data_IF_143891174313
#
_entry.id   IF_143891174313
#
_cell.length_a   1.000
_cell.length_b   1.000
_cell.length_c   1.000
_cell.angle_alpha   90.00
_cell.angle_beta   90.00
_cell.angle_gamma   90.00
#
_symmetry.space_group_name_H-M   'P 1'
#
loop_
_entity.id
_entity.type
_entity.pdbx_description
1 polymer ?
#
# COMPACT_ATOMS: atom_id res chain seq x y z
N UNK A 1 -3.67 30.06 -31.27
CA UNK A 1 -4.95 29.29 -31.22
C UNK A 1 -4.76 27.55 -30.55
N UNK A 2 -3.88 26.93 -31.78
CA UNK A 2 -3.49 25.19 -31.72
C UNK A 2 -3.25 24.77 -30.65
N UNK A 3 -1.79 25.55 -30.10
CA UNK A 3 -1.34 25.23 -29.25
C UNK A 3 -1.98 25.38 -27.87
N UNK A 4 -3.00 26.38 -27.52
CA UNK A 4 -3.63 26.20 -26.34
C UNK A 4 -4.73 24.79 -26.00
N UNK A 5 -5.29 24.63 -27.37
CA UNK A 5 -6.01 23.51 -27.60
C UNK A 5 -5.91 22.35 -27.21
N UNK A 6 -4.44 21.94 -27.66
CA UNK A 6 -3.76 20.63 -27.46
C UNK A 6 -3.00 20.41 -25.97
N UNK A 7 -2.98 21.64 -25.55
CA UNK A 7 -2.54 21.23 -23.51
C UNK A 7 -3.65 21.32 -23.25
N UNK A 8 -5.26 22.12 -23.63
CA UNK A 8 -6.26 21.80 -22.40
C UNK A 8 -6.58 19.94 -23.25
N UNK A 9 -6.62 19.45 -24.13
CA UNK A 9 -6.99 18.59 -24.49
C UNK A 9 -6.18 17.28 -23.43
N UNK A 10 -4.52 17.39 -23.48
CA UNK A 10 -3.98 16.37 -22.91
C UNK A 10 -3.93 16.58 -20.86
N UNK A 11 -4.16 17.96 -20.97
CA UNK A 11 -4.83 17.95 -19.60
C UNK A 11 -5.81 17.39 -19.03
N UNK A 12 -6.90 16.95 -19.64
CA UNK A 12 -8.27 16.59 -19.29
C UNK A 12 -8.06 14.96 -19.73
N UNK A 13 -7.20 14.41 -20.24
CA UNK A 13 -6.92 13.13 -20.69
C UNK A 13 -5.95 12.62 -19.29
N UNK A 14 -4.62 13.06 -18.70
CA UNK A 14 -4.32 13.11 -17.82
C UNK A 14 -5.40 12.85 -16.54
N UNK A 15 -6.31 13.77 -16.46
CA UNK A 15 -7.38 13.96 -14.69
C UNK A 15 -8.30 12.57 -15.23
N UNK A 16 -8.61 12.48 -16.27
CA UNK A 16 -9.48 11.23 -16.17
C UNK A 16 -8.78 10.02 -16.73
N UNK A 17 -7.63 10.03 -16.78
CA UNK A 17 -6.58 8.62 -16.96
C UNK A 17 -6.16 8.18 -15.18
N UNK A 18 -6.10 9.33 -14.66
CA UNK A 18 -5.28 9.35 -12.88
C UNK A 18 -7.10 9.05 -12.12
N UNK A 19 -7.72 9.37 -12.68
CA UNK A 19 -9.64 9.41 -11.94
C UNK A 19 -9.70 7.70 -11.88
N UNK A 20 -9.72 6.90 -13.24
CA UNK A 20 -9.43 5.97 -13.55
C UNK A 20 -8.61 4.56 -13.22
N UNK A 21 -7.21 5.44 -12.78
CA UNK A 21 -6.22 4.61 -12.21
C UNK A 21 -6.51 4.17 -10.68
N UNK A 22 -7.09 5.62 -9.62
CA UNK A 22 -7.74 6.00 -8.42
C UNK A 22 -8.42 5.12 -7.69
N UNK A 23 -9.35 5.40 -8.94
CA UNK A 23 -10.91 4.59 -8.62
C UNK A 23 -11.25 3.29 -9.22
N UNK A 24 -10.41 2.89 -9.78
CA UNK A 24 -10.69 1.48 -10.83
C UNK A 24 -9.66 0.69 -10.89
N UNK A 25 -8.50 0.93 -11.11
CA UNK A 25 -7.42 0.23 -11.54
C UNK A 25 -6.75 -0.62 -10.52
N UNK A 26 -6.82 0.53 -9.32
CA UNK A 26 -5.89 0.47 -8.39
C UNK A 26 -6.60 -0.45 -7.18
N UNK A 27 -7.73 -0.55 -6.85
CA UNK A 27 -8.86 -1.09 -5.88
C UNK A 27 -9.02 -2.65 -6.94
N UNK A 28 -8.84 -2.57 -8.49
CA UNK A 28 -8.82 -4.09 -8.81
C UNK A 28 -7.68 -4.52 -9.00
N UNK A 29 -6.63 -4.12 -8.74
CA UNK A 29 -5.32 -4.58 -8.61
C UNK A 29 -5.23 -5.07 -7.32
N UNK A 30 -5.32 -4.14 -5.81
CA UNK A 30 -5.62 -4.57 -4.71
C UNK A 30 -6.39 -6.10 -4.57
N UNK A 31 -7.83 -6.16 -5.32
CA UNK A 31 -8.86 -7.04 -5.09
C UNK A 31 -8.06 -8.57 -5.74
N UNK A 32 -6.97 -8.00 -6.97
CA UNK A 32 -6.25 -9.25 -7.19
C UNK A 32 -5.76 -10.00 -6.53
N UNK A 33 -5.11 -8.80 -5.60
CA UNK A 33 -3.73 -9.46 -5.12
C UNK A 33 -4.65 -10.29 -3.60
N UNK A 34 -5.81 -9.18 -3.45
CA UNK A 34 -6.51 -10.49 -2.21
C UNK A 34 -7.00 -11.57 -2.64
N UNK A 35 -7.53 -11.48 -4.04
CA UNK A 35 -7.68 -13.21 -4.40
C UNK A 35 -6.80 -14.20 -4.57
N UNK A 36 -5.55 -13.75 -5.13
CA UNK A 36 -4.23 -14.52 -5.27
C UNK A 36 -3.80 -14.65 -4.22
N UNK A 37 -3.56 -14.31 -3.34
CA UNK A 37 -2.76 -14.68 -1.71
C UNK A 37 -3.13 -15.28 -1.16
N UNK A 38 -4.27 -15.71 -1.23
CA UNK A 38 -5.50 -16.92 -0.24
C UNK A 38 -5.18 -18.02 -1.13
N UNK A 39 -5.20 -18.05 -2.88
CA UNK A 39 -4.94 -19.33 -3.90
C UNK A 39 -3.85 -19.88 -3.17
N UNK A 40 -3.61 -21.27 -3.27
CA UNK A 40 -2.83 -22.81 -2.48
C UNK A 40 -3.12 -23.42 -3.84
N UNK A 41 -2.10 -24.10 -4.41
CA UNK A 41 -2.07 -25.27 -4.94
C UNK A 41 -1.77 -26.41 -4.23
N UNK A 42 -3.08 -27.77 -4.05
CA UNK A 42 -2.80 -29.16 -3.08
C UNK A 42 -2.24 -29.67 -3.73
N UNK A 43 -1.86 -30.86 -3.61
CA UNK A 43 -0.51 -32.06 -3.47
C UNK A 43 -1.61 -32.79 -5.09
N UNK A 44 -2.71 -32.99 -5.42
CA UNK A 44 -3.51 -33.25 -6.49
C UNK A 44 -3.63 -32.04 -7.56
N UNK A 45 -3.09 -31.32 -7.40
CA UNK A 45 -3.15 -30.18 -8.20
C UNK A 45 -4.29 -29.07 -8.14
N UNK A 46 -5.38 -29.87 -7.27
CA UNK A 46 -6.86 -28.92 -6.88
C UNK A 46 -6.00 -27.25 -6.17
N UNK A 47 -6.58 -26.43 -7.25
CA UNK A 47 -6.91 -24.74 -6.49
C UNK A 47 -7.53 -24.93 -5.15
N UNK A 48 -7.19 -24.39 -4.15
CA UNK A 48 -7.57 -23.66 -2.90
C UNK A 48 -7.70 -23.16 -2.45
N UNK A 49 -8.88 -22.21 -1.83
CA UNK A 49 -9.07 -20.79 -1.73
C UNK A 49 -8.29 -20.78 0.01
N UNK A 50 -7.39 -20.31 0.72
CA UNK A 50 -7.45 -20.46 1.96
C UNK A 50 -7.57 -18.76 2.64
N UNK A 51 -8.54 -18.92 3.62
CA UNK A 51 -8.86 -17.49 4.45
C UNK A 51 -7.41 -17.12 5.06
N UNK A 52 -6.89 -15.63 5.18
CA UNK A 52 -5.98 -15.48 6.06
C UNK A 52 -6.42 -15.52 7.35
N UNK A 53 -5.42 -15.87 8.22
CA UNK A 53 -5.40 -16.50 9.51
C UNK A 53 -5.92 -14.95 10.66
N UNK A 54 -6.65 -15.08 11.46
CA UNK A 54 -6.62 -13.73 12.45
C UNK A 54 -5.62 -12.85 12.43
N UNK A 55 -4.50 -13.47 12.80
CA UNK A 55 -3.00 -13.16 13.13
C UNK A 55 -2.92 -12.06 11.79
N UNK A 56 -3.01 -11.96 10.49
CA UNK A 56 -2.91 -11.62 9.23
C UNK A 56 -3.71 -10.21 9.31
N UNK A 57 -4.72 -10.45 9.90
CA UNK A 57 -6.05 -9.35 10.26
C UNK A 57 -5.22 -7.86 10.77
N UNK A 58 -4.37 -8.42 12.06
CA UNK A 58 -4.07 -7.63 13.12
C UNK A 58 -2.49 -6.91 12.48
N UNK A 59 -1.97 -7.80 11.92
CA UNK A 59 -0.75 -7.34 11.10
C UNK A 59 -1.37 -6.11 9.58
N UNK A 60 -2.14 -6.35 9.35
CA UNK A 60 -3.23 -5.82 8.48
C UNK A 60 -3.54 -4.38 8.62
N UNK A 61 -4.44 -4.49 10.06
CA UNK A 61 -4.35 -3.07 10.93
C UNK A 61 -3.09 -2.52 11.37
N UNK A 62 -2.36 -3.15 11.55
CA UNK A 62 -0.75 -2.64 11.91
C UNK A 62 -0.22 -1.54 10.93
N UNK A 63 -0.44 -2.46 9.98
CA UNK A 63 0.14 -1.79 8.69
C UNK A 63 -0.42 -0.83 7.79
N UNK A 64 -1.87 -0.76 8.14
CA UNK A 64 -2.81 0.28 7.72
C UNK A 64 -2.47 1.41 8.72
N UNK A 65 -2.38 1.49 9.85
CA UNK A 65 -1.81 2.66 10.68
C UNK A 65 -0.98 3.09 10.23
N UNK A 66 0.30 2.41 10.27
CA UNK A 66 1.74 2.61 9.39
C UNK A 66 1.34 3.58 7.95
N UNK A 67 0.65 3.07 6.79
CA UNK A 67 0.09 3.84 5.83
C UNK A 67 -0.72 5.02 5.96
N UNK A 68 -1.36 5.77 7.28
CA UNK A 68 -1.68 6.45 7.38
C UNK A 68 -0.93 7.47 8.19
N UNK A 69 -0.07 6.79 9.37
CA UNK A 69 0.99 7.75 10.24
C UNK A 69 2.21 7.92 9.24
N UNK A 70 2.47 6.83 8.32
CA UNK A 70 3.46 7.88 6.73
C UNK A 70 2.79 8.36 5.92
N UNK A 71 1.63 8.43 5.87
CA UNK A 71 1.12 9.75 4.70
C UNK A 71 1.01 9.05 3.61
N UNK A 72 0.94 7.68 3.87
CA UNK A 72 0.44 6.90 2.40
C UNK A 72 -1.06 7.47 2.49
N UNK A 73 -1.61 6.95 3.11
CA UNK A 73 -2.80 7.25 2.90
C UNK A 73 -3.61 8.73 3.98
N UNK A 74 -3.73 9.81 3.35
CA UNK A 74 -4.60 10.59 4.08
C UNK A 74 -5.95 10.55 4.41
N UNK A 75 -6.54 9.81 5.53
CA UNK A 75 -7.66 9.21 6.03
C UNK A 75 -8.78 10.68 5.70
N UNK A 76 -8.02 11.75 6.83
CA UNK A 76 -9.13 13.54 6.65
C UNK A 76 -9.10 13.92 5.14
N UNK A 77 -8.12 13.63 4.55
CA UNK A 77 -8.60 13.80 2.61
C UNK A 77 -9.38 13.14 2.16
N UNK A 78 -9.61 11.83 2.60
CA UNK A 78 -10.25 10.61 1.93
C UNK A 78 -12.18 11.31 1.84
N UNK A 79 -11.97 11.18 3.56
CA UNK A 79 -13.74 11.01 3.40
C UNK A 79 -13.55 12.34 4.43
N UNK A 80 -14.98 13.19 3.72
CA UNK A 80 -15.19 14.57 4.49
C UNK A 80 -16.61 14.32 4.23
N UNK A 81 -17.86 15.51 4.87
CA UNK A 81 -18.71 15.23 4.72
C UNK A 81 -19.50 16.61 3.52
N UNK A 82 -18.44 17.07 2.79
CA UNK A 82 -18.43 18.19 2.17
C UNK A 82 -18.31 17.49 0.54
N UNK A 83 -18.24 16.02 0.02
CA UNK A 83 -17.94 15.22 -0.54
C UNK A 83 -19.23 14.54 -1.44
N UNK A 84 -19.68 14.38 -2.82
CA UNK A 84 -20.48 13.54 -3.11
C UNK A 84 -20.10 12.24 -2.12
N UNK A 85 -21.67 11.40 -1.80
CA UNK A 85 -21.43 10.25 -1.49
C UNK A 85 -20.50 9.10 -1.87
N UNK A 86 -20.80 9.33 -3.73
CA UNK A 86 -20.18 7.99 -4.40
C UNK A 86 -19.03 7.52 -4.26
N UNK A 87 -18.38 9.43 -4.06
CA UNK A 87 -16.72 9.48 -4.15
C UNK A 87 -16.14 8.82 -2.30
N UNK A 88 -16.79 9.07 -1.39
CA UNK A 88 -16.70 9.06 -0.25
C UNK A 88 -16.85 6.98 -0.18
N UNK A 89 -17.43 6.56 -1.33
CA UNK A 89 -17.56 5.16 -1.35
C UNK A 89 -16.48 4.77 -1.87
N UNK A 90 -15.90 4.99 -2.83
CA UNK A 90 -15.21 4.73 -4.09
C UNK A 90 -13.70 4.64 -3.05
N UNK A 91 -13.48 5.56 -1.84
CA UNK A 91 -12.32 5.26 -0.94
C UNK A 91 -12.50 4.63 0.03
N UNK A 92 -14.30 4.46 0.26
CA UNK A 92 -14.45 3.40 1.20
C UNK A 92 -13.95 1.83 0.68
N UNK A 93 -14.42 1.58 -0.33
CA UNK A 93 -14.02 0.78 -1.29
C UNK A 93 -12.50 0.26 -1.61
N UNK A 94 -11.85 0.90 -2.14
CA UNK A 94 -9.78 1.16 -1.99
C UNK A 94 -9.54 0.52 -1.06
N UNK A 95 -10.29 1.50 0.63
CA UNK A 95 -9.60 1.05 2.04
C UNK A 95 -9.70 -0.25 2.67
N UNK A 96 -11.11 -0.37 1.58
CA UNK A 96 -11.40 -2.22 1.76
C UNK A 96 -10.68 -3.10 1.00
N UNK A 97 -10.36 -2.82 -0.22
CA UNK A 97 -9.45 -3.38 -0.82
C UNK A 97 -7.89 -3.44 -0.60
N UNK A 98 -7.63 -2.43 -0.18
CA UNK A 98 -6.49 -2.19 0.21
C UNK A 98 -5.51 -3.41 1.78
N UNK A 99 -6.33 -3.05 2.37
CA UNK A 99 -6.84 -4.03 3.68
C UNK A 99 -6.79 -5.18 3.15
N UNK A 100 -7.74 -6.14 2.74
CA UNK A 100 -7.85 -7.15 2.35
C UNK A 100 -6.43 -8.21 1.63
N UNK A 101 -6.13 -7.21 0.65
CA UNK A 101 -4.43 -7.15 0.02
C UNK A 101 -3.40 -7.56 1.29
N UNK A 102 -3.25 -6.31 1.89
CA UNK A 102 -2.34 -6.18 2.83
C UNK A 102 -2.32 -7.83 3.82
N UNK A 103 -3.68 -8.11 4.16
CA UNK A 103 -3.93 -9.20 4.93
C UNK A 103 -3.19 -10.38 4.01
N UNK A 104 -3.94 -10.42 2.83
CA UNK A 104 -3.05 -11.74 1.91
C UNK A 104 -1.89 -11.87 1.33
N UNK A 105 -1.19 -10.51 1.56
CA UNK A 105 0.11 -10.30 1.27
C UNK A 105 1.20 -10.86 2.47
N UNK A 106 0.66 -10.35 3.74
CA UNK A 106 1.35 -11.35 5.20
C UNK A 106 0.37 -13.07 5.12
N UNK A 107 -0.50 -13.29 4.91
CA UNK A 107 -0.66 -14.77 4.23
C UNK A 107 0.30 -15.61 3.25
N UNK A 108 0.78 -15.11 2.23
CA UNK A 108 1.37 -15.32 1.17
C UNK A 108 2.82 -15.68 2.11
N UNK A 109 3.45 -14.64 2.85
CA UNK A 109 4.65 -14.73 3.03
C UNK A 109 4.74 -15.69 4.27
N UNK A 110 3.59 -15.96 5.46
CA UNK A 110 4.15 -16.96 6.33
C UNK A 110 3.98 -18.08 6.29
N UNK A 111 4.68 -19.01 6.65
CA UNK A 111 4.01 -20.51 6.77
C UNK A 111 2.87 -20.75 7.22
N UNK A 112 2.44 -21.60 6.51
CA UNK A 112 0.63 -22.11 7.06
C UNK A 112 0.73 -22.15 7.98
N UNK A 113 1.67 -23.08 8.81
CA UNK A 113 1.07 -23.56 10.28
C UNK A 113 2.57 -23.87 10.86
N UNK A 114 2.31 -24.10 11.96
CA UNK A 114 3.28 -24.53 13.03
C UNK A 114 4.10 -23.41 13.95
N UNK A 115 5.75 -23.99 14.06
CA UNK A 115 6.41 -22.80 14.90
C UNK A 115 6.72 -21.80 14.37
N UNK A 116 7.28 -22.15 12.52
CA UNK A 116 7.46 -21.05 11.88
C UNK A 116 6.64 -20.14 11.58
N UNK A 117 5.18 -20.33 11.61
CA UNK A 117 4.22 -19.17 11.18
C UNK A 117 4.07 -18.56 12.85
N UNK A 118 4.46 -19.46 13.90
CA UNK A 118 4.45 -18.04 14.89
C UNK A 118 5.72 -17.20 14.99
N UNK A 119 6.66 -17.75 14.67
CA UNK A 119 7.80 -17.23 14.54
C UNK A 119 7.97 -15.70 13.75
N UNK A 120 7.44 -16.12 12.43
CA UNK A 120 7.67 -15.01 11.62
C UNK A 120 6.29 -14.02 12.10
N UNK A 121 5.29 -14.66 12.41
CA UNK A 121 4.06 -13.74 12.73
C UNK A 121 4.71 -12.31 14.00
N UNK A 122 5.11 -13.43 14.96
CA UNK A 122 5.44 -12.84 16.11
C UNK A 122 6.67 -11.56 15.47
N UNK A 123 7.56 -11.95 14.75
CA UNK A 123 8.65 -10.89 14.01
C UNK A 123 7.92 -9.69 13.44
N UNK A 124 6.97 -10.08 12.96
CA UNK A 124 6.53 -9.05 11.86
C UNK A 124 5.44 -8.09 12.60
N UNK A 125 5.01 -8.61 13.46
CA UNK A 125 4.25 -7.95 14.88
C UNK A 125 4.98 -7.02 15.49
N UNK A 126 5.87 -7.68 16.28
CA UNK A 126 6.92 -6.54 16.73
C UNK A 126 7.66 -5.69 15.70
N UNK A 127 7.90 -5.78 14.69
CA UNK A 127 8.94 -5.15 13.87
C UNK A 127 7.29 -3.81 13.33
N UNK A 128 6.37 -4.38 13.18
CA UNK A 128 4.96 -3.40 12.71
C UNK A 128 5.14 -2.37 14.01
N UNK A 129 5.01 -3.14 14.90
CA UNK A 129 4.59 -2.70 16.57
C UNK A 129 5.66 -1.60 16.87
N UNK A 130 7.15 -1.52 16.76
CA UNK A 130 7.73 -0.36 16.92
C UNK A 130 7.47 0.57 15.67
N UNK A 131 7.45 -0.06 14.51
CA UNK A 131 7.50 0.99 13.63
C UNK A 131 6.18 2.32 13.93
N UNK A 132 5.25 1.68 14.60
CA UNK A 132 4.50 2.94 15.06
C UNK A 132 4.94 4.04 15.16
N UNK A 133 5.80 4.28 16.16
CA UNK A 133 6.54 4.72 16.74
C UNK A 133 7.77 5.96 15.96
N UNK A 134 7.17 5.41 14.82
CA UNK A 134 9.13 5.99 13.89
C UNK A 134 7.85 6.97 12.94
N UNK A 135 8.68 8.45 12.31
CA UNK A 135 8.77 8.92 11.57
C UNK A 135 9.17 8.67 10.41
N UNK A 136 8.45 8.01 9.05
CA UNK A 136 8.40 7.38 8.52
C UNK A 136 7.73 8.43 7.06
N UNK A 137 8.80 8.67 5.78
CA UNK A 137 7.53 9.24 4.56
C UNK A 137 7.11 8.21 3.89
N UNK A 138 6.45 8.08 3.04
CA UNK A 138 5.47 6.98 1.81
C UNK A 138 6.56 6.15 1.42
N UNK A 139 7.60 6.97 0.76
CA UNK A 139 9.22 5.93 0.05
C UNK A 139 9.71 5.51 0.84
N UNK A 140 10.40 6.01 1.92
CA UNK A 140 10.90 4.71 3.19
C UNK A 140 10.19 3.83 3.66
N UNK A 141 9.06 3.94 3.92
CA UNK A 141 8.02 3.03 4.33
C UNK A 141 8.02 1.81 3.13
N UNK A 142 7.66 2.30 2.37
CA UNK A 142 7.64 1.11 0.56
C UNK A 142 9.01 0.73 0.69
N UNK A 143 9.98 1.19 0.99
CA UNK A 143 11.34 0.77 0.79
C UNK A 143 11.70 -0.54 1.99
N UNK A 144 11.09 -0.01 2.99
CA UNK A 144 11.25 -0.96 4.28
C UNK A 144 10.26 -1.69 4.19
N UNK A 145 9.09 -1.75 3.47
CA UNK A 145 7.96 -3.00 3.22
C UNK A 145 8.86 -4.09 2.23
N UNK A 146 9.40 -3.27 1.31
CA UNK A 146 9.24 -3.98 -0.06
C UNK A 146 10.87 -5.42 0.65
N UNK A 147 11.72 -4.59 1.09
CA UNK A 147 12.95 -5.35 1.85
C UNK A 147 12.18 -6.38 2.68
N UNK A 148 11.18 -6.16 3.56
CA UNK A 148 10.48 -7.01 4.90
C UNK A 148 9.96 -8.17 4.30
N UNK A 149 9.31 -8.32 2.95
CA UNK A 149 8.38 -9.05 2.70
C UNK A 149 9.40 -9.80 1.39
N UNK A 150 10.03 -9.01 1.03
CA UNK A 150 10.90 -9.99 0.20
C UNK A 150 12.18 -11.01 0.57
N UNK A 151 12.55 -10.37 1.85
CA UNK A 151 13.25 -11.24 3.00
C UNK A 151 12.53 -12.61 3.56
N UNK A 152 11.20 -12.11 4.19
CA UNK A 152 10.51 -13.08 4.79
C UNK A 152 10.03 -14.08 3.50
N UNK A 153 9.54 -13.72 2.09
CA UNK A 153 9.50 -14.54 1.19
C UNK A 153 10.79 -14.88 1.12
N UNK A 154 12.12 -14.95 0.37
CA UNK A 154 13.20 -15.66 0.32
C UNK A 154 12.94 -16.40 1.58
N UNK A 155 13.42 -16.40 3.04
CA UNK A 155 13.23 -17.18 4.13
C UNK A 155 12.65 -18.10 4.30
N UNK A 156 11.21 -18.03 4.01
CA UNK A 156 10.09 -19.18 4.16
C UNK A 156 10.90 -20.05 3.07
N UNK A 157 11.18 -19.63 1.54
CA UNK A 157 11.28 -20.49 0.66
C UNK A 157 12.50 -21.46 0.82
N UNK A 158 13.69 -20.61 1.39
CA UNK A 158 14.83 -21.15 1.77
C UNK A 158 14.51 -22.31 3.14
N UNK A 159 13.99 -21.66 3.95
CA UNK A 159 13.92 -22.64 5.09
C UNK A 159 13.04 -24.24 4.84
N UNK A 160 12.12 -23.98 4.07
CA UNK A 160 11.05 -25.17 3.49
C UNK A 160 12.05 -25.86 2.41
N UNK A 161 12.56 -25.35 1.98
CA UNK A 161 13.98 -25.76 0.75
C UNK A 161 15.14 -26.95 1.63
N UNK A 162 15.80 -26.01 2.46
CA UNK A 162 16.61 -26.61 3.57
C UNK A 162 15.59 -27.83 4.62
N UNK A 163 14.31 -27.82 4.83
CA UNK A 163 13.56 -29.18 5.82
C UNK A 163 13.58 -29.88 4.94
N UNK A 164 13.27 -29.81 3.22
CA UNK A 164 12.60 -30.69 2.85
C UNK A 164 14.41 -31.46 1.83
N UNK A 165 15.34 -30.98 2.44
CA UNK A 165 16.18 -31.27 1.49
C UNK A 165 16.73 -32.83 1.85
N UNK A 166 17.04 -34.15 1.16
CA UNK A 166 16.97 -35.22 1.47
C UNK A 166 18.39 -35.81 2.78
N UNK A 167 19.66 -34.48 2.57
CA UNK A 167 20.27 -34.71 3.02
C UNK A 167 20.17 -33.82 4.13
N UNK A 168 20.31 -34.08 5.68
CA UNK A 168 19.54 -33.93 7.21
C UNK A 168 21.21 -33.22 7.10
N UNK A 169 20.64 -31.21 6.76
CA UNK A 169 21.66 -29.87 7.00
C UNK A 169 21.28 -30.00 8.96
N UNK A 170 22.27 -29.58 9.38
CA UNK A 170 22.52 -28.73 10.56
C UNK A 170 21.00 -28.12 10.83
N UNK A 171 19.89 -27.25 10.52
CA UNK A 171 18.83 -26.90 10.14
C UNK A 171 17.77 -28.11 11.02
N UNK A 172 18.29 -29.24 10.66
CA UNK A 172 17.14 -30.18 10.64
C UNK A 172 17.75 -30.95 12.46
N UNK A 173 18.65 -30.34 12.66
CA UNK A 173 19.08 -30.84 14.14
C UNK A 173 18.63 -29.70 14.82
N UNK A 174 18.30 -28.58 14.60
CA UNK A 174 18.01 -27.57 15.56
C UNK A 174 16.31 -27.39 15.26
N UNK A 175 15.89 -27.26 14.01
CA UNK A 175 14.36 -27.38 13.78
C UNK A 175 13.82 -29.00 15.18
N UNK A 176 14.60 -29.93 14.88
CA UNK A 176 14.24 -31.26 15.34
C UNK A 176 14.52 -31.11 16.93
N UNK A 177 15.32 -29.97 17.50
CA UNK A 177 15.09 -29.58 18.45
C UNK A 177 14.21 -29.00 19.16
N UNK A 178 14.05 -28.02 18.57
CA UNK A 178 12.87 -27.06 18.77
C UNK A 178 11.69 -27.72 18.86
N UNK A 179 11.44 -28.47 17.42
CA UNK A 179 9.99 -29.44 17.26
C UNK A 179 9.99 -30.79 19.03
N UNK A 180 10.85 -30.80 18.79
CA UNK A 180 11.11 -31.59 20.16
C UNK A 180 10.49 -31.28 21.49
N UNK A 181 10.63 -30.02 21.48
CA UNK A 181 10.35 -28.86 23.00
C UNK A 181 8.73 -28.61 22.55
N UNK A 182 8.10 -28.56 21.43
CA UNK A 182 6.69 -28.29 21.27
C UNK A 182 6.03 -29.50 20.72
N UNK A 183 6.17 -30.63 20.60
CA UNK A 183 5.68 -31.79 20.31
C UNK A 183 4.11 -31.77 20.92
N UNK A 184 3.37 -30.81 20.64
CA UNK A 184 1.96 -30.79 20.44
C UNK A 184 1.25 -30.62 19.77
N UNK A 185 1.44 -31.59 18.55
CA UNK A 185 0.10 -31.68 17.54
C UNK A 185 0.67 -31.12 16.03
N UNK A 186 1.97 -30.38 15.71
CA UNK A 186 2.04 -29.60 14.33
C UNK A 186 2.49 -30.13 13.57
N UNK A 187 2.92 -31.24 13.16
CA UNK A 187 3.37 -31.94 12.58
C UNK A 187 3.09 -32.30 10.63
N UNK A 188 1.75 -32.22 10.66
CA UNK A 188 1.25 -32.19 9.42
C UNK A 188 0.59 -30.99 8.86
N UNK A 189 1.99 -30.73 8.42
CA UNK A 189 1.74 -29.32 7.48
C UNK A 189 1.73 -29.79 6.00
N UNK A 190 0.43 -29.41 5.25
CA UNK A 190 0.14 -29.58 3.97
C UNK A 190 0.97 -29.55 2.94
N UNK A 191 1.15 -30.53 2.50
CA UNK A 191 2.22 -30.76 1.14
C UNK A 191 1.62 -29.47 0.09
N UNK A 192 1.70 -28.43 0.14
CA UNK A 192 1.16 -27.78 -1.08
C UNK A 192 2.29 -28.07 -2.24
N UNK A 193 2.14 -27.85 -3.38
CA UNK A 193 2.39 -28.07 -5.00
C UNK A 193 3.64 -26.92 -4.77
N UNK A 194 5.21 -26.74 -5.85
CA UNK A 194 5.84 -25.91 -5.69
C UNK A 194 4.78 -24.69 -6.72
N UNK A 195 3.98 -24.87 -7.12
CA UNK A 195 3.49 -23.78 -7.91
C UNK A 195 2.80 -23.05 -7.32
N UNK A 196 2.46 -22.78 -5.59
CA UNK A 196 1.95 -22.45 -4.83
C UNK A 196 3.25 -21.20 -4.61
N UNK A 197 4.52 -21.21 -4.74
CA UNK A 197 5.30 -20.35 -4.46
C UNK A 197 5.39 -19.05 -5.34
N UNK A 198 5.09 -19.98 -6.69
CA UNK A 198 5.14 -18.97 -7.70
C UNK A 198 3.97 -18.09 -7.83
N UNK A 199 2.66 -18.63 -7.42
CA UNK A 199 1.39 -17.57 -6.74
C UNK A 199 1.98 -16.35 -5.41
N UNK A 200 2.59 -16.72 -4.72
CA UNK A 200 2.96 -16.27 -3.62
C UNK A 200 4.20 -15.02 -4.31
N UNK A 201 4.80 -15.50 -5.34
CA UNK A 201 5.88 -14.38 -5.97
C UNK A 201 4.98 -13.34 -6.60
N UNK A 202 4.05 -13.65 -7.16
CA UNK A 202 3.53 -12.92 -7.96
C UNK A 202 2.64 -11.98 -7.12
N UNK A 203 1.79 -12.40 -6.49
CA UNK A 203 1.09 -11.75 -5.36
C UNK A 203 1.86 -11.01 -4.64
N UNK A 204 2.84 -11.01 -3.95
CA UNK A 204 3.77 -10.14 -3.33
C UNK A 204 4.45 -8.68 -4.70
N UNK A 205 4.72 -9.57 -5.65
CA UNK A 205 5.15 -8.36 -6.75
C UNK A 205 3.85 -7.55 -6.82
N UNK A 206 2.89 -7.88 -7.28
CA UNK A 206 1.46 -6.68 -7.52
C UNK A 206 0.95 -5.96 -6.32
N UNK A 207 1.41 -6.58 -5.05
CA UNK A 207 1.12 -5.61 -4.02
C UNK A 207 1.95 -4.76 -3.63
N UNK A 208 3.70 -4.77 -3.81
CA UNK A 208 4.10 -3.82 -3.55
C UNK A 208 4.24 -2.78 -4.88
N UNK A 209 3.94 -3.36 -6.63
CA UNK A 209 3.14 -2.59 -7.11
C UNK A 209 2.42 -1.92 -7.22
N UNK A 210 1.33 -2.11 -6.91
CA UNK A 210 0.19 -1.38 -6.33
C UNK A 210 0.67 -0.34 -5.32
N UNK A 211 1.07 -0.63 -4.54
CA UNK A 211 1.66 0.45 -2.92
C UNK A 211 2.11 1.34 -3.97
N UNK A 212 3.27 1.18 -4.63
CA UNK A 212 4.30 2.18 -5.88
C UNK A 212 3.34 3.44 -6.72
N UNK A 213 2.28 2.45 -6.99
CA UNK A 213 1.49 3.33 -8.06
C UNK A 213 0.49 3.93 -6.91
N UNK A 214 -0.14 3.39 -5.83
CA UNK A 214 -0.66 4.38 -5.10
C UNK A 214 -0.03 5.36 -4.75
N UNK A 215 1.06 5.43 -3.92
CA UNK A 215 2.08 6.40 -3.40
C UNK A 215 2.52 7.68 -4.85
N UNK A 216 2.43 7.66 -6.37
CA UNK A 216 2.96 8.17 -7.05
C UNK A 216 1.80 8.63 -7.91
N UNK A 217 0.22 8.13 -7.29
CA UNK A 217 -0.88 8.75 -7.66
C UNK A 217 -1.32 9.48 -6.44
N UNK A 218 -0.74 9.66 -5.27
CA UNK A 218 -0.64 10.72 -4.18
C UNK A 218 -0.16 11.93 -4.33
N UNK A 219 1.60 11.55 -4.53
CA UNK A 219 1.95 12.64 -4.69
C UNK A 219 1.94 13.98 -5.89
N UNK A 220 1.49 13.33 -6.89
CA UNK A 220 0.57 14.19 -8.07
C UNK A 220 -0.72 15.17 -7.37
N UNK A 221 -0.95 14.68 -6.47
CA UNK A 221 -2.56 15.57 -6.36
C UNK A 221 -2.13 16.49 -5.31
N UNK A 222 -1.23 16.39 -4.39
CA UNK A 222 -0.19 17.62 -3.54
C UNK A 222 0.66 18.43 -4.28
N UNK A 223 1.15 18.23 -5.52
CA UNK A 223 1.78 19.20 -6.72
C UNK A 223 0.33 20.06 -7.09
N UNK A 224 -0.30 19.10 -7.67
CA UNK A 224 -1.30 19.96 -8.28
C UNK A 224 -1.92 21.19 -7.36
N UNK A 225 -2.87 20.53 -6.07
CA UNK A 225 -3.05 21.28 -4.93
C UNK A 225 -2.46 22.67 -4.54
N UNK A 226 -1.05 22.47 -4.42
CA UNK A 226 0.68 23.17 -4.22
C UNK A 226 -0.17 24.66 -5.48
N UNK A 227 0.26 23.99 -6.76
CA UNK A 227 -0.03 24.96 -7.76
C UNK A 227 -1.18 25.72 -7.86
N UNK A 228 -2.33 25.07 -7.88
CA UNK A 228 -4.00 25.69 -7.55
C UNK A 228 -4.19 26.68 -6.78
N UNK A 229 -3.13 27.01 -5.20
CA UNK A 229 -3.21 27.24 -4.52
C UNK A 229 -2.01 28.74 -4.91
N UNK A 230 -1.14 28.51 -5.28
CA UNK A 230 -0.39 29.28 -5.48
C UNK A 230 -0.68 30.39 -6.60
N UNK A 231 -1.67 30.06 -8.25
CA UNK A 231 -2.01 30.53 -8.76
C UNK A 231 -3.22 31.41 -8.43
N UNK A 232 -3.96 31.15 -6.84
CA UNK A 232 -5.31 32.13 -6.61
C UNK A 232 -4.42 33.11 -5.76
N UNK A 233 -3.37 32.82 -5.10
CA UNK A 233 -2.63 33.79 -4.51
C UNK A 233 -2.04 34.88 -5.47
N UNK A 234 -1.72 33.89 -6.48
CA UNK A 234 -1.23 35.32 -7.46
C UNK A 234 -2.24 36.20 -8.16
N UNK A 235 -3.39 35.98 -8.56
CA UNK A 235 -4.95 36.49 -9.08
C UNK A 235 -5.47 37.02 -7.91
N UNK A 236 -5.17 37.01 -6.72
CA UNK A 236 -5.83 37.76 -5.78
C UNK A 236 -5.14 38.83 -5.04
N UNK A 237 -3.67 38.95 -5.37
CA UNK A 237 -2.35 40.02 -5.44
C UNK A 237 -2.74 40.95 -6.86
N UNK A 238 -3.01 40.24 -7.75
CA UNK A 238 -3.36 41.24 -9.42
C UNK A 238 -4.02 41.78 -9.01
N UNK A 239 -5.26 41.54 -8.11
CA UNK A 239 -6.74 41.91 -8.51
C UNK A 239 -6.67 43.00 -7.17
N UNK A 240 -6.06 42.84 -5.86
CA UNK A 240 -5.54 43.95 -5.15
C UNK A 240 -4.40 45.05 -5.70
N UNK A 241 -3.68 44.93 -6.79
CA UNK A 241 -2.70 45.51 -7.10
C UNK A 241 -3.37 46.66 -8.64
N UNK A 242 -4.58 46.18 -9.14
CA UNK A 242 -5.56 46.58 -10.07
C UNK A 242 -6.36 47.66 -9.01
N UNK A 243 -6.36 47.49 -8.18
CA UNK A 243 -7.83 48.44 -7.24
C UNK A 243 -7.23 49.85 -6.50
N UNK A 244 -5.89 49.97 -6.09
CA UNK A 244 -4.93 51.05 -6.47
C UNK A 244 -5.59 52.13 -6.90
N UNK A 245 -5.98 53.11 -6.63
CA UNK A 245 -6.06 54.31 -7.47
C UNK A 245 -4.46 54.99 -7.05
N UNK A 246 -4.25 55.26 -8.44
CA UNK A 246 -2.99 55.89 -8.50
C UNK A 246 -3.02 57.19 -7.64
N UNK A 247 -1.81 56.87 -7.17
CA UNK A 247 -1.55 57.84 -5.91
C UNK A 247 -1.18 59.49 -6.53
N UNK A 248 -1.22 59.50 -8.21
CA UNK A 248 -1.12 60.58 -8.89
C UNK A 248 -2.70 61.22 -9.16
N UNK A 249 -4.03 60.74 -8.89
CA UNK A 249 -5.17 61.59 -8.90
C UNK A 249 -5.52 62.26 -7.48
N UNK A 250 -4.96 62.00 -6.11
CA UNK A 250 -5.00 62.73 -5.04
C UNK A 250 -4.37 64.08 -5.18
N UNK A 251 -3.12 63.82 -5.77
CA UNK A 251 -2.30 64.90 -5.99
C UNK A 251 -2.98 66.15 -6.76
N UNK A 252 -3.91 66.02 -7.26
CA UNK A 252 -3.73 67.67 -8.33
C UNK A 252 -5.07 67.69 -7.89
N UNK A 253 -6.17 67.12 -6.44
CA UNK A 253 -7.90 67.86 -5.98
C UNK A 253 -6.99 68.75 -5.28
N UNK A 254 -5.38 68.56 -4.87
CA UNK A 254 -5.20 69.39 -3.30
C UNK A 254 -4.93 70.82 -3.72
N UNK A 255 -4.46 70.84 -5.07
CA UNK A 255 -4.20 72.70 -5.75
C UNK A 255 -5.10 73.04 -6.54
N UNK A 256 -6.34 73.17 -5.93
CA UNK A 256 -7.39 74.09 -6.33
C UNK A 256 -8.22 74.55 -5.79
N UNK A 257 -7.59 74.43 -4.25
CA UNK A 257 -8.97 75.30 -3.05
C UNK A 257 -7.45 75.93 -2.39
#
# INVERSE_FOLDING_TARGET
MLCGVKKKMTANNRSRNRSLLHFIVLPLLFLTVALLGGLRISADHALIFVAPPLVTFVLAVLLMLLFVRGRLLEFNRWVASDRPPLKNISHGWMLLTLFFASAQAFNSVLPERGLLHWLFSFFFLWTLWNNQFSSFNARRLLRSLTVLFGTAFVLKHMLLASLYSPDGGWLKRVAGALLQGVALGTLDAPSFAPATGYISFFTITLYVAGLLLLTFASDDEIDEAVYRNQLAVRESVLDDGASQPSIEESRERTLSD
#
